data_IF_176654918692
#
_entry.id   IF_176654918692
#
_cell.length_a   1.000
_cell.length_b   1.000
_cell.length_c   1.000
_cell.angle_alpha   90.00
_cell.angle_beta   90.00
_cell.angle_gamma   90.00
#
_symmetry.space_group_name_H-M   'P 1'
#
loop_
_entity.id
_entity.type
_entity.pdbx_description
1 polymer ?
#
# COMPACT_ATOMS: atom_id res chain seq x y z
N UNK A 1 -11.88 33.76 27.32
CA UNK A 1 -12.32 32.34 27.17
C UNK A 1 -12.15 31.72 25.80
N UNK A 2 -11.31 32.00 25.73
CA UNK A 2 -10.60 31.69 23.67
C UNK A 2 -9.78 30.24 23.65
N UNK A 3 -10.02 29.79 22.81
CA UNK A 3 -8.62 28.49 22.50
C UNK A 3 -7.09 28.69 22.95
N UNK A 4 -6.71 30.19 22.74
CA UNK A 4 -5.86 30.71 23.12
C UNK A 4 -5.51 30.81 24.84
N UNK A 5 -6.32 31.33 25.26
CA UNK A 5 -6.67 31.33 26.52
C UNK A 5 -6.59 29.89 27.53
N UNK A 6 -7.20 29.12 27.00
CA UNK A 6 -7.45 27.31 27.42
C UNK A 6 -5.73 27.15 27.47
N UNK A 7 -5.28 27.45 26.40
CA UNK A 7 -4.15 26.70 26.13
C UNK A 7 -2.58 27.10 27.10
N UNK A 8 -2.73 29.06 27.47
CA UNK A 8 -2.38 29.32 28.08
C UNK A 8 -2.59 28.73 29.56
N UNK A 9 -3.58 28.31 30.41
CA UNK A 9 -3.72 27.65 31.04
C UNK A 9 -3.14 26.37 31.61
N UNK A 10 -2.84 25.54 30.02
CA UNK A 10 -2.37 24.53 30.50
C UNK A 10 -0.72 25.00 30.86
N UNK A 11 -0.69 25.59 29.95
CA UNK A 11 0.96 25.82 29.72
C UNK A 11 1.37 26.61 31.22
N UNK A 12 0.41 27.37 31.84
CA UNK A 12 0.88 28.07 33.24
C UNK A 12 0.71 26.84 34.56
N UNK A 13 -0.37 26.05 34.41
CA UNK A 13 -0.18 24.43 35.15
C UNK A 13 1.11 23.32 34.65
N UNK A 14 1.36 24.05 33.88
CA UNK A 14 2.47 22.76 33.67
C UNK A 14 1.74 21.20 33.43
N UNK A 15 0.63 20.83 32.58
CA UNK A 15 -0.44 20.54 31.83
C UNK A 15 -0.32 20.16 30.17
N UNK A 16 0.68 20.82 29.75
CA UNK A 16 0.38 20.88 28.14
C UNK A 16 0.34 19.47 27.60
N UNK A 17 0.27 18.39 27.92
CA UNK A 17 0.25 17.43 27.62
C UNK A 17 -1.02 16.60 27.43
N UNK A 18 -2.31 18.00 27.69
CA UNK A 18 -3.70 18.00 27.99
C UNK A 18 -4.09 18.32 26.70
N UNK A 19 -3.69 19.44 26.07
CA UNK A 19 -3.74 19.75 24.79
C UNK A 19 -3.42 18.41 23.42
N UNK A 20 -4.65 18.03 22.96
CA UNK A 20 -4.86 17.20 22.15
C UNK A 20 -5.13 17.78 20.54
N UNK A 21 -4.34 17.58 19.45
CA UNK A 21 -4.27 18.02 18.07
C UNK A 21 -4.77 16.63 17.50
N UNK A 22 -5.97 16.82 16.53
CA UNK A 22 -6.00 15.87 15.63
C UNK A 22 -6.25 16.51 14.27
N UNK A 23 -5.50 15.84 13.55
CA UNK A 23 -4.98 15.86 12.13
C UNK A 23 -6.33 14.69 11.45
N UNK A 24 -7.40 15.77 10.32
CA UNK A 24 -7.65 15.14 8.75
C UNK A 24 -6.97 14.96 7.69
N UNK A 25 -7.64 15.54 6.40
CA UNK A 25 -6.91 15.87 5.38
C UNK A 25 -6.35 17.14 5.73
N UNK A 26 -5.07 17.49 5.15
CA UNK A 26 -4.11 18.42 5.17
C UNK A 26 -3.41 18.60 3.62
N UNK A 27 -2.73 19.93 3.79
CA UNK A 27 -1.72 20.35 2.84
C UNK A 27 -0.38 20.32 3.18
N UNK A 28 0.68 20.53 2.48
CA UNK A 28 1.63 20.23 3.06
C UNK A 28 1.89 21.69 4.23
N UNK A 29 1.82 22.53 4.28
CA UNK A 29 1.79 24.05 4.93
C UNK A 29 0.81 23.42 6.42
N UNK A 30 -0.13 22.84 6.29
CA UNK A 30 -0.62 22.40 7.61
C UNK A 30 -0.19 21.27 8.04
N UNK A 31 0.58 20.84 7.39
CA UNK A 31 1.13 19.16 7.91
C UNK A 31 2.72 19.86 8.49
N UNK A 32 3.56 21.01 7.93
CA UNK A 32 4.53 21.24 8.89
C UNK A 32 4.32 22.26 9.75
N UNK A 33 3.55 23.49 9.83
CA UNK A 33 3.34 24.28 10.62
C UNK A 33 2.24 23.73 11.77
N UNK A 34 1.00 23.49 11.54
CA UNK A 34 -0.07 22.83 12.76
C UNK A 34 0.04 21.60 13.45
N UNK A 35 0.88 20.69 12.29
CA UNK A 35 0.85 19.59 13.01
C UNK A 35 2.37 19.07 13.14
N UNK A 36 3.38 19.80 12.69
CA UNK A 36 4.22 19.46 13.09
C UNK A 36 5.11 20.65 14.23
N UNK A 37 4.99 21.74 14.07
CA UNK A 37 5.69 22.79 14.66
C UNK A 37 4.86 23.17 15.91
N UNK A 38 3.18 23.12 15.84
CA UNK A 38 2.65 23.90 17.10
C UNK A 38 2.27 22.47 17.81
N UNK A 39 2.29 21.54 18.26
CA UNK A 39 2.58 20.58 18.89
C UNK A 39 4.06 20.26 19.94
N UNK A 40 5.02 20.41 19.08
CA UNK A 40 6.03 20.22 20.23
C UNK A 40 6.61 21.76 20.36
N UNK A 41 6.17 22.80 20.06
CA UNK A 41 6.85 23.96 20.68
C UNK A 41 5.63 24.33 21.71
N UNK A 42 4.32 23.56 22.09
CA UNK A 42 3.71 23.61 22.82
C UNK A 42 3.92 23.16 24.01
N UNK A 43 4.18 21.82 23.69
CA UNK A 43 5.19 20.74 24.05
C UNK A 43 3.88 19.44 24.95
N UNK A 44 3.06 18.95 23.61
CA UNK A 44 2.25 18.20 23.97
C UNK A 44 2.32 17.03 22.79
N UNK A 45 3.15 15.95 23.79
CA UNK A 45 3.13 14.30 22.77
C UNK A 45 1.45 13.88 21.71
N UNK A 46 0.27 14.87 22.50
CA UNK A 46 -0.82 14.48 22.10
C UNK A 46 -1.59 14.86 20.79
N UNK A 47 -0.53 14.61 19.68
CA UNK A 47 -1.11 15.02 18.17
C UNK A 47 -0.86 13.47 17.15
N UNK A 48 -2.51 13.77 16.84
CA UNK A 48 -2.41 12.24 15.90
C UNK A 48 -3.14 12.71 14.58
N UNK A 49 -2.70 11.95 13.60
CA UNK A 49 -3.24 11.81 12.23
C UNK A 49 -4.25 11.32 12.20
N UNK A 50 -4.83 10.88 10.89
CA UNK A 50 -5.89 9.95 10.22
C UNK A 50 -4.93 8.63 9.91
N UNK A 51 -3.69 8.52 9.99
CA UNK A 51 -3.02 7.81 9.21
C UNK A 51 -3.36 6.42 9.34
N UNK A 52 -3.56 5.74 10.61
CA UNK A 52 -4.14 4.72 10.84
C UNK A 52 -5.12 4.48 10.45
N UNK A 53 -5.78 5.05 10.31
CA UNK A 53 -7.46 4.67 9.40
C UNK A 53 -7.62 4.54 7.99
N UNK A 54 -6.51 5.04 7.37
CA UNK A 54 -6.12 5.38 5.85
C UNK A 54 -5.67 4.51 5.40
N UNK A 55 -4.30 4.04 5.33
CA UNK A 55 -3.69 3.30 5.03
C UNK A 55 -2.41 2.56 5.60
N UNK A 56 -1.77 2.71 6.47
CA UNK A 56 -0.50 2.32 7.07
C UNK A 56 -0.37 0.51 7.31
N UNK A 57 -1.56 -0.12 6.95
CA UNK A 57 -1.26 -1.30 6.63
C UNK A 57 -0.46 -1.86 5.35
N UNK A 58 -1.13 -0.76 4.04
CA UNK A 58 -0.86 -0.87 2.73
C UNK A 58 0.90 -0.90 2.98
N UNK A 59 1.33 -0.10 3.77
CA UNK A 59 2.94 0.18 3.76
C UNK A 59 4.08 -0.88 4.56
N UNK A 60 3.06 -2.03 5.57
CA UNK A 60 3.92 -2.64 5.92
C UNK A 60 4.79 -3.51 4.95
N UNK A 61 3.81 -4.38 3.89
CA UNK A 61 4.88 -5.07 2.99
C UNK A 61 5.86 -4.23 2.13
N UNK A 62 5.95 -2.66 2.11
CA UNK A 62 7.32 -2.64 0.72
C UNK A 62 7.89 -2.13 2.05
N UNK A 63 7.48 -1.60 3.59
CA UNK A 63 8.47 -0.96 4.34
C UNK A 63 9.37 -2.38 5.21
N UNK A 64 8.82 -3.15 5.39
CA UNK A 64 9.77 -4.73 5.86
C UNK A 64 10.56 -5.25 4.57
N UNK A 65 10.12 -5.67 3.76
CA UNK A 65 10.62 -6.14 2.47
C UNK A 65 11.78 -5.43 1.85
N UNK A 66 11.24 -3.95 1.30
CA UNK A 66 12.23 -3.06 0.76
C UNK A 66 12.76 -1.69 1.48
N UNK A 67 12.50 -1.28 2.86
CA UNK A 67 13.00 -0.46 3.94
C UNK A 67 12.01 0.64 3.38
N UNK A 68 10.85 0.61 2.35
CA UNK A 68 10.15 2.05 1.96
C UNK A 68 9.01 2.12 2.44
N UNK A 69 8.58 2.56 3.22
CA UNK A 69 7.32 3.46 4.55
C UNK A 69 6.57 4.21 3.54
N UNK A 70 6.25 3.67 2.37
CA UNK A 70 5.56 5.63 1.33
C UNK A 70 4.63 4.38 0.64
N UNK A 71 3.85 5.77 -0.45
CA UNK A 71 2.74 4.83 -1.42
C UNK A 71 3.89 4.67 -2.68
N UNK A 72 3.57 4.07 -3.22
CA UNK A 72 4.16 3.67 -4.80
C UNK A 72 3.44 3.91 -6.26
N UNK A 73 4.51 4.68 -6.81
CA UNK A 73 3.64 4.69 -8.39
C UNK A 73 3.55 3.59 -9.01
N UNK A 74 3.05 3.69 -10.33
CA UNK A 74 3.27 1.96 -10.93
C UNK A 74 3.05 2.51 -12.19
N UNK A 75 4.33 2.02 -12.93
CA UNK A 75 4.93 2.02 -14.53
C UNK A 75 3.93 1.49 -15.68
N UNK A 76 2.35 2.43 -15.44
CA UNK A 76 1.54 1.83 -16.40
C UNK A 76 1.70 1.90 -17.80
N UNK A 77 2.81 2.49 -18.37
CA UNK A 77 2.89 2.58 -19.73
C UNK A 77 3.46 1.17 -20.27
N UNK A 78 4.61 0.85 -19.34
CA UNK A 78 5.52 -0.76 -19.83
C UNK A 78 5.12 -1.64 -19.13
N UNK A 79 4.00 -2.02 -18.32
CA UNK A 79 3.13 -3.16 -18.10
C UNK A 79 2.75 -3.54 -19.05
N UNK A 80 2.58 -5.23 -18.56
CA UNK A 80 2.48 -6.23 -19.81
C UNK A 80 1.20 -6.85 -18.89
N UNK A 81 1.53 -7.22 -17.10
CA UNK A 81 0.63 -7.71 -16.66
C UNK A 81 0.21 -7.14 -15.93
N UNK A 82 -0.60 -6.24 -15.40
CA UNK A 82 -1.51 -6.02 -14.34
C UNK A 82 -2.53 -6.32 -13.70
N UNK A 83 -2.09 -6.96 -12.35
CA UNK A 83 -2.48 -7.39 -11.46
C UNK A 83 -2.84 -6.41 -10.02
N UNK A 84 -4.49 -6.26 -10.03
CA UNK A 84 -4.88 -5.42 -9.63
C UNK A 84 -5.50 -6.08 -8.28
N UNK A 85 -5.23 -6.04 -6.77
CA UNK A 85 -5.48 -6.77 -6.12
C UNK A 85 -6.28 -6.00 -4.72
N UNK A 86 -7.83 -6.17 -4.36
CA UNK A 86 -9.16 -5.19 -3.81
C UNK A 86 -8.50 -4.39 -4.33
N UNK A 87 -8.14 -3.32 -5.67
CA UNK A 87 -7.70 -1.99 -5.82
C UNK A 87 -9.03 -1.90 -7.21
N UNK A 88 -9.60 -0.58 -7.15
CA UNK A 88 -10.21 -0.48 -8.13
C UNK A 88 -9.66 1.51 -8.97
N UNK A 89 -8.64 1.25 -9.31
CA UNK A 89 -7.89 2.39 -9.96
C UNK A 89 -8.48 3.09 -10.75
N UNK A 90 -9.50 2.66 -11.40
CA UNK A 90 -10.45 3.75 -12.14
C UNK A 90 -11.37 4.18 -11.37
N UNK A 91 -12.12 4.16 -10.51
CA UNK A 91 -12.74 4.92 -9.06
C UNK A 91 -12.15 5.32 -8.11
N UNK A 92 -10.89 4.79 -7.63
CA UNK A 92 -10.20 5.05 -6.09
C UNK A 92 -8.64 4.96 -6.44
N UNK A 93 -8.13 4.86 -5.32
CA UNK A 93 -6.77 4.89 -5.05
C UNK A 93 -5.54 6.33 -5.35
N UNK A 94 -4.64 6.36 -5.81
CA UNK A 94 -3.89 7.58 -5.66
C UNK A 94 -3.69 7.98 -6.94
N UNK A 95 -4.38 7.47 -8.10
CA UNK A 95 -3.55 8.26 -9.32
C UNK A 95 -4.78 8.06 -10.40
N UNK A 96 -6.06 8.00 -10.33
CA UNK A 96 -7.44 8.10 -10.88
C UNK A 96 -7.13 8.22 -12.35
N UNK A 97 -7.31 9.63 -13.19
CA UNK A 97 -6.62 9.87 -14.01
C UNK A 97 -5.69 9.21 -14.87
N UNK A 98 -4.52 8.98 -14.53
CA UNK A 98 -3.45 8.26 -14.94
C UNK A 98 -3.75 6.99 -15.16
N UNK A 99 -4.37 6.53 -14.30
CA UNK A 99 -4.93 5.14 -14.58
C UNK A 99 -6.19 4.44 -15.58
N UNK A 100 -6.94 5.60 -15.62
CA UNK A 100 -8.16 5.70 -16.57
C UNK A 100 -7.27 5.59 -18.08
N UNK A 101 -6.31 6.65 -17.76
CA UNK A 101 -6.15 7.31 -19.41
C UNK A 101 -5.08 5.98 -20.10
N UNK A 102 -4.51 5.12 -19.02
CA UNK A 102 -3.54 4.27 -19.28
C UNK A 102 -4.20 2.70 -19.77
N UNK A 103 -5.37 2.60 -18.97
CA UNK A 103 -5.75 0.83 -18.69
C UNK A 103 -6.10 0.40 -20.16
N UNK A 104 -6.87 0.95 -21.14
CA UNK A 104 -7.27 0.38 -22.28
C UNK A 104 -5.76 -0.09 -23.14
N UNK A 105 -4.64 0.95 -22.57
CA UNK A 105 -3.48 0.57 -23.63
C UNK A 105 -3.31 -1.13 -22.84
N UNK A 106 -3.08 -0.93 -21.65
CA UNK A 106 -2.27 -2.06 -21.08
C UNK A 106 -3.15 -3.14 -21.22
N UNK A 107 -4.56 -3.29 -21.24
CA UNK A 107 -5.37 -4.85 -21.69
C UNK A 107 -5.40 -4.53 -23.23
N UNK A 108 -4.89 -3.57 -24.55
CA UNK A 108 -4.46 -4.65 -25.26
C UNK A 108 -2.90 -4.89 -25.35
N UNK A 109 -2.19 -4.30 -24.95
CA UNK A 109 -0.82 -4.96 -24.63
C UNK A 109 -0.57 -6.34 -24.11
N UNK A 110 -1.28 -6.02 -22.88
CA UNK A 110 -1.13 -7.39 -21.78
C UNK A 110 -1.83 -7.42 -21.36
N UNK A 111 -2.08 -8.44 -19.86
CA UNK A 111 -2.96 -9.33 -19.24
C UNK A 111 -3.57 -8.28 -18.07
N UNK A 112 -4.89 -8.14 -17.66
CA UNK A 112 -5.37 -7.21 -16.68
C UNK A 112 -5.87 -8.47 -16.12
N UNK A 113 -5.19 -8.88 -14.64
CA UNK A 113 -6.51 -9.73 -13.47
C UNK A 113 -6.80 -8.76 -12.57
N UNK A 114 -7.59 -8.89 -11.78
CA UNK A 114 -8.27 -8.34 -11.25
C UNK A 114 -8.85 -9.13 -9.68
N UNK A 115 -8.18 -9.07 -8.76
CA UNK A 115 -8.36 -9.61 -7.40
C UNK A 115 -9.39 -9.00 -6.61
N UNK A 116 -10.92 -9.26 -6.78
CA UNK A 116 -11.33 -8.34 -5.99
C UNK A 116 -12.88 -9.24 -5.52
N UNK A 117 -13.30 -9.28 -4.32
CA UNK A 117 -14.85 -10.33 -3.87
C UNK A 117 -15.69 -9.40 -4.72
N UNK A 118 -15.82 -8.59 -5.32
CA UNK A 118 -16.90 -7.77 -5.79
C UNK A 118 -16.59 -7.68 -7.60
N UNK A 119 -17.33 -7.83 -8.64
CA UNK A 119 -17.05 -6.98 -9.70
C UNK A 119 -17.08 -5.84 -9.55
N UNK A 120 -15.93 -5.26 -9.39
CA UNK A 120 -15.13 -3.71 -9.54
C UNK A 120 -15.13 -3.21 -10.86
N UNK A 121 -15.24 -1.86 -11.08
CA UNK A 121 -14.80 -1.46 -12.14
C UNK A 121 -13.82 -1.79 -12.94
N UNK A 122 -12.40 -2.09 -12.40
CA UNK A 122 -11.15 -2.81 -13.08
C UNK A 122 -11.84 -4.64 -13.42
N UNK A 123 -12.57 -4.85 -12.23
CA UNK A 123 -13.11 -6.41 -12.59
C UNK A 123 -13.94 -6.58 -13.74
N UNK A 124 -14.51 -5.72 -14.04
CA UNK A 124 -15.78 -6.02 -15.24
C UNK A 124 -14.80 -5.62 -16.43
N UNK A 125 -13.31 -4.85 -16.50
CA UNK A 125 -12.92 -4.92 -17.61
C UNK A 125 -11.32 -5.36 -18.04
N UNK A 126 -11.32 -5.91 -16.87
CA UNK A 126 -10.62 -7.38 -16.70
C UNK A 126 -10.04 -8.27 -17.89
N UNK A 127 -9.07 -8.74 -18.20
CA UNK A 127 -9.25 -10.47 -18.78
C UNK A 127 -9.71 -11.46 -18.10
N UNK A 128 -9.29 -11.30 -16.34
CA UNK A 128 -9.76 -12.21 -16.10
C UNK A 128 -10.15 -11.32 -14.37
N UNK A 129 -10.90 -11.96 -13.95
CA UNK A 129 -11.53 -11.54 -12.47
C UNK A 129 -11.72 -12.55 -11.72
N UNK A 130 -10.90 -12.61 -10.45
CA UNK A 130 -10.94 -13.54 -9.62
C UNK A 130 -11.99 -13.29 -8.40
N UNK A 131 -12.46 -13.51 -8.05
CA UNK A 131 -13.83 -13.41 -6.87
C UNK A 131 -13.27 -14.14 -5.35
N UNK A 132 -12.41 -14.06 -5.07
CA UNK A 132 -11.87 -14.18 -3.94
C UNK A 132 -12.59 -14.20 -2.70
N UNK A 133 -12.65 -14.90 -1.85
CA UNK A 133 -13.43 -14.84 -0.27
C UNK A 133 -12.42 -13.35 0.43
N UNK A 134 -13.34 -12.59 0.75
CA UNK A 134 -13.06 -11.68 2.01
C UNK A 134 -11.80 -12.44 3.15
N UNK A 135 -10.70 -11.64 3.10
CA UNK A 135 -9.56 -12.34 3.98
C UNK A 135 -9.00 -12.91 3.56
N UNK A 136 -9.09 -13.48 2.61
CA UNK A 136 -8.68 -15.12 2.36
C UNK A 136 -7.09 -14.77 0.93
N UNK A 137 -7.03 -13.31 0.57
CA UNK A 137 -5.80 -12.70 -0.41
C UNK A 137 -4.56 -13.22 0.08
N UNK A 138 -4.39 -13.60 1.29
CA UNK A 138 -2.91 -13.94 1.10
C UNK A 138 -2.69 -15.63 1.13
N UNK A 139 -3.68 -16.36 1.04
CA UNK A 139 -3.81 -17.87 0.64
C UNK A 139 -3.51 -17.73 -1.03
N UNK A 140 -4.08 -17.15 -2.05
CA UNK A 140 -4.12 -17.03 -3.35
C UNK A 140 -2.48 -16.48 -3.58
N UNK A 141 -1.92 -15.19 -2.94
CA UNK A 141 -0.89 -14.91 -2.71
C UNK A 141 0.63 -15.93 -2.73
N UNK A 142 0.10 -16.70 -1.89
CA UNK A 142 1.15 -17.74 -1.21
C UNK A 142 1.37 -18.60 -2.71
N UNK A 143 -0.19 -18.98 -2.94
CA UNK A 143 -0.20 -20.37 -3.74
C UNK A 143 0.43 -19.72 -5.37
N UNK A 144 -0.03 -18.59 -5.58
CA UNK A 144 0.93 -18.27 -6.74
C UNK A 144 2.60 -18.27 -6.53
N UNK A 145 2.85 -17.81 -5.45
CA UNK A 145 4.64 -17.77 -5.08
C UNK A 145 4.79 -19.12 -5.17
N UNK A 146 4.11 -20.54 -4.20
CA UNK A 146 4.38 -21.63 -5.09
C UNK A 146 4.34 -21.95 -6.29
N UNK A 147 3.86 -21.89 -7.30
CA UNK A 147 3.93 -22.18 -8.52
C UNK A 147 4.90 -21.23 -9.15
N UNK A 148 5.54 -19.98 -9.23
CA UNK A 148 6.30 -19.53 -9.85
C UNK A 148 7.47 -20.20 -9.11
N UNK A 149 7.71 -20.89 -8.36
CA UNK A 149 9.06 -21.10 -7.52
C UNK A 149 9.25 -22.60 -8.27
N UNK A 150 7.98 -23.38 -8.19
CA UNK A 150 7.82 -24.93 -9.00
C UNK A 150 7.93 -25.27 -10.16
N UNK A 151 7.70 -23.99 -10.56
CA UNK A 151 7.61 -24.09 -11.82
C UNK A 151 8.97 -23.31 -13.09
N UNK A 152 9.56 -22.79 -12.17
CA UNK A 152 11.10 -21.89 -12.36
C UNK A 152 10.49 -20.70 -13.14
N UNK A 153 9.45 -20.25 -12.55
CA UNK A 153 8.94 -18.99 -13.29
C UNK A 153 9.46 -17.70 -12.86
N UNK A 154 10.61 -17.76 -11.56
CA UNK A 154 10.87 -16.24 -10.84
C UNK A 154 11.56 -15.49 -12.04
N UNK A 155 11.41 -14.08 -11.61
CA UNK A 155 12.92 -13.23 -11.96
C UNK A 155 14.30 -14.15 -11.47
N UNK A 156 14.99 -14.61 -12.44
CA UNK A 156 16.18 -15.03 -12.17
C UNK A 156 17.40 -13.61 -11.96
N UNK A 157 17.26 -12.47 -12.43
CA UNK A 157 17.97 -12.33 -13.04
C UNK A 157 17.84 -10.85 -11.46
N UNK A 158 16.47 -10.61 -10.79
CA UNK A 158 16.33 -10.19 -9.52
C UNK A 158 16.68 -10.84 -8.02
N UNK A 159 16.20 -12.19 -8.11
CA UNK A 159 16.05 -12.74 -7.31
C UNK A 159 17.49 -14.12 -7.48
N UNK A 160 17.95 -14.44 -8.42
CA UNK A 160 18.81 -14.90 -8.22
C UNK A 160 18.50 -16.46 -8.84
N UNK A 161 19.52 -17.34 -9.07
CA UNK A 161 19.31 -19.34 -9.48
C UNK A 161 19.93 -19.94 -8.28
N UNK A 162 19.71 -21.45 -8.74
CA UNK A 162 20.32 -22.28 -8.46
C UNK A 162 21.70 -22.71 -8.97
N UNK A 163 22.87 -22.51 -7.78
CA UNK A 163 24.35 -22.92 -8.51
C UNK A 163 24.66 -23.43 -9.77
N UNK A 164 24.08 -24.42 -10.11
CA UNK A 164 23.92 -25.66 -10.84
C UNK A 164 23.15 -25.56 -12.57
N UNK A 165 22.17 -24.43 -11.40
CA UNK A 165 21.28 -23.85 -12.79
C UNK A 165 19.54 -24.96 -13.17
N UNK A 166 19.21 -26.05 -11.93
CA UNK A 166 18.42 -26.88 -11.95
C UNK A 166 17.76 -26.15 -10.74
N UNK A 167 16.19 -26.27 -11.21
CA UNK A 167 15.20 -25.93 -10.34
C UNK A 167 15.04 -27.45 -9.12
N UNK A 168 14.95 -26.93 -7.91
CA UNK A 168 15.03 -27.86 -6.96
C UNK A 168 14.14 -27.82 -6.23
N UNK A 169 13.15 -26.79 -6.58
CA UNK A 169 11.71 -26.53 -5.59
C UNK A 169 10.43 -27.33 -6.22
N UNK A 170 10.70 -28.37 -5.15
CA UNK A 170 9.16 -29.33 -5.77
C UNK A 170 8.07 -29.49 -4.53
N UNK A 171 7.24 -29.53 -4.49
CA UNK A 171 6.03 -29.43 -3.64
C UNK A 171 6.07 -30.38 -2.50
N UNK A 172 6.16 -29.62 -1.53
CA UNK A 172 6.27 -30.75 -0.50
C UNK A 172 7.43 -30.88 0.26
N UNK A 173 8.54 -30.56 -0.96
CA UNK A 173 9.51 -31.45 -0.21
C UNK A 173 10.75 -29.77 0.13
N UNK A 174 11.23 -29.89 1.18
CA UNK A 174 12.60 -28.84 1.16
C UNK A 174 13.32 -29.27 0.54
N UNK A 175 14.27 -28.20 -0.10
CA UNK A 175 15.66 -27.71 -0.86
C UNK A 175 16.97 -27.99 0.32
N UNK A 176 17.34 -29.02 -0.22
CA UNK A 176 18.77 -29.21 1.18
C UNK A 176 19.96 -28.17 0.11
N UNK A 177 19.94 -27.61 0.61
CA UNK A 177 21.46 -26.80 0.10
C UNK A 177 22.72 -26.77 0.66
#
# INVERSE_FOLDING_TARGET
NTVADKMIELRKSGETHKLTYIRGRYSPTTNDLLYGTLPKVFGTPNYFSRSAICAEAEKMGPGLTQGFFGYRDYDLEKTNCLVLWGTDPLASNRMVPNTIHRFGEIAKRGTVIAVDPRLSNVGAKAHEWLPVKPGTDGALAGAIAHVLLTEGLWNKEFVGDFKDGKNLFAAGKPVDE
#
